data_IF_582872364581
#
_entry.id   IF_582872364581
#
_cell.length_a   1.000
_cell.length_b   1.000
_cell.length_c   1.000
_cell.angle_alpha   90.00
_cell.angle_beta   90.00
_cell.angle_gamma   90.00
#
_symmetry.space_group_name_H-M   'P 1'
#
loop_
_entity.id
_entity.type
_entity.pdbx_description
1 polymer ?
#
# COMPACT_ATOMS: atom_id res chain seq x y z
N UNK A 1 -8.59 5.16 -11.60
CA UNK A 1 -8.72 6.89 -11.59
C UNK A 1 -8.17 6.65 -10.48
N UNK A 2 -7.41 8.16 -9.86
CA UNK A 2 -7.13 8.72 -9.00
C UNK A 2 -8.75 8.73 -8.63
N UNK A 3 -9.38 7.83 -6.87
CA UNK A 3 -10.35 9.14 -6.73
C UNK A 3 -9.89 10.73 -6.00
N UNK A 4 -11.09 11.61 -6.66
CA UNK A 4 -10.66 13.06 -5.59
C UNK A 4 -11.86 13.01 -4.68
N UNK A 5 -11.67 13.76 -3.43
CA UNK A 5 -12.87 14.23 -2.78
C UNK A 5 -13.66 15.19 -3.32
N UNK A 6 -14.62 14.37 -3.37
CA UNK A 6 -15.84 15.11 -3.41
C UNK A 6 -16.78 15.44 -4.74
N UNK A 7 -16.42 13.98 -4.98
CA UNK A 7 -17.13 13.29 -6.07
C UNK A 7 -18.54 13.02 -6.14
N UNK A 8 -19.69 13.37 -7.15
CA UNK A 8 -21.01 12.63 -7.07
C UNK A 8 -21.19 11.10 -6.98
N UNK A 9 -20.02 10.40 -7.33
CA UNK A 9 -20.53 9.49 -7.43
C UNK A 9 -19.85 9.01 -5.54
N UNK A 10 -20.85 8.76 -4.95
CA UNK A 10 -20.31 8.10 -3.83
C UNK A 10 -21.00 6.62 -3.50
N UNK A 11 -19.75 6.26 -3.16
CA UNK A 11 -19.93 4.36 -3.17
C UNK A 11 -20.67 4.20 -1.44
N UNK A 12 -21.21 3.39 -1.44
CA UNK A 12 -21.96 3.06 0.16
C UNK A 12 -21.39 2.25 0.79
N UNK A 13 -20.65 1.22 0.43
CA UNK A 13 -19.87 0.24 0.84
C UNK A 13 -18.82 -0.29 -0.03
N UNK A 14 -17.41 -0.96 0.25
CA UNK A 14 -16.19 -1.49 -0.15
C UNK A 14 -17.17 -2.81 -1.28
N UNK A 15 -17.84 -3.31 -1.35
CA UNK A 15 -18.66 -4.26 -1.93
C UNK A 15 -18.88 -3.44 -3.08
N UNK A 16 -20.08 -2.70 -3.19
CA UNK A 16 -20.72 -1.75 -3.32
C UNK A 16 -19.39 -0.94 -4.95
N UNK A 17 -18.58 -0.64 -4.36
CA UNK A 17 -17.02 0.25 -5.15
C UNK A 17 -16.53 -1.33 -5.99
N UNK A 18 -16.46 -2.22 -5.22
CA UNK A 18 -16.48 -2.82 -6.45
C UNK A 18 -16.53 -3.53 -7.57
N UNK A 19 -18.19 -3.69 -7.28
CA UNK A 19 -19.26 -4.38 -8.04
C UNK A 19 -18.97 -2.88 -9.01
N UNK A 20 -19.15 -1.70 -8.63
CA UNK A 20 -19.36 -0.54 -9.77
C UNK A 20 -17.98 -0.42 -10.42
N UNK A 21 -16.83 -0.50 -9.14
CA UNK A 21 -15.67 -0.45 -10.52
C UNK A 21 -15.59 -1.44 -11.78
N UNK A 22 -15.62 -2.48 -11.48
CA UNK A 22 -16.02 -4.19 -12.64
C UNK A 22 -16.64 -3.65 -12.95
N UNK A 23 -17.89 -2.96 -13.53
CA UNK A 23 -18.68 -2.90 -14.51
C UNK A 23 -18.41 -1.81 -14.96
N UNK A 24 -17.66 -0.74 -14.50
CA UNK A 24 -17.60 0.28 -15.55
C UNK A 24 -16.08 0.26 -16.70
N UNK A 25 -15.36 -0.05 -15.26
CA UNK A 25 -13.71 -0.02 -15.80
C UNK A 25 -12.97 -1.71 -15.95
N UNK A 26 -13.91 -2.87 -16.13
CA UNK A 26 -13.23 -4.06 -16.08
C UNK A 26 -12.31 -4.18 -14.87
N UNK A 27 -11.80 -5.62 -14.61
CA UNK A 27 -11.14 -6.13 -14.08
C UNK A 27 -9.30 -6.08 -13.61
N UNK A 28 -9.50 -5.48 -14.67
CA UNK A 28 -7.88 -4.82 -14.84
C UNK A 28 -8.11 -3.59 -13.75
N UNK A 29 -9.05 -2.85 -13.85
CA UNK A 29 -8.58 -1.74 -13.36
C UNK A 29 -8.35 -1.57 -11.70
N UNK A 30 -8.54 -2.60 -10.97
CA UNK A 30 -7.82 -2.86 -9.55
C UNK A 30 -6.61 -3.09 -9.43
N UNK A 31 -5.86 -3.23 -10.55
CA UNK A 31 -4.72 -3.27 -10.71
C UNK A 31 -3.48 -2.74 -11.20
N UNK A 32 -4.15 -1.44 -11.74
CA UNK A 32 -3.55 -0.23 -12.42
C UNK A 32 -3.11 0.26 -10.73
N UNK A 33 -1.16 0.32 -11.02
CA UNK A 33 -0.60 1.19 -9.86
C UNK A 33 0.07 0.23 -9.22
N UNK A 34 -0.60 -0.90 -9.27
CA UNK A 34 0.27 -1.83 -8.42
C UNK A 34 2.00 -2.09 -8.80
N UNK A 35 1.87 -2.27 -10.01
CA UNK A 35 3.22 -2.58 -11.03
C UNK A 35 4.17 -1.33 -10.61
N UNK A 36 3.55 -0.07 -10.50
CA UNK A 36 4.42 1.34 -10.23
C UNK A 36 4.44 1.33 -8.90
N UNK A 37 3.89 2.41 -8.45
CA UNK A 37 3.51 3.24 -6.84
C UNK A 37 3.75 2.06 -5.94
N UNK A 38 2.75 0.66 -5.89
CA UNK A 38 3.04 0.24 -4.94
C UNK A 38 3.92 -1.08 -4.80
N UNK A 39 5.12 -1.06 -6.19
CA UNK A 39 6.29 -1.58 -5.98
C UNK A 39 7.12 -0.57 -5.23
N UNK A 40 7.29 0.16 -5.89
CA UNK A 40 7.66 2.09 -4.97
C UNK A 40 7.86 1.63 -3.70
N UNK A 41 6.45 1.95 -2.86
CA UNK A 41 6.13 1.73 -2.26
C UNK A 41 6.89 0.79 -0.81
N UNK A 42 6.40 -0.54 -1.59
CA UNK A 42 7.42 -1.74 -0.81
C UNK A 42 8.76 -1.71 -0.46
N UNK A 43 9.69 -1.11 -1.90
CA UNK A 43 11.20 -1.34 -1.58
C UNK A 43 11.28 -0.39 -0.93
N UNK A 44 10.85 0.87 -1.10
CA UNK A 44 10.72 2.41 0.35
C UNK A 44 10.21 1.48 1.71
N UNK A 45 9.71 1.07 1.79
CA UNK A 45 8.94 0.25 3.33
C UNK A 45 10.16 -0.22 3.79
N UNK A 46 10.67 -1.77 2.70
CA UNK A 46 11.70 -2.11 3.17
C UNK A 46 13.35 -1.48 3.78
N UNK A 47 13.55 -0.27 3.10
CA UNK A 47 14.30 0.44 2.93
C UNK A 47 14.61 1.12 4.55
N UNK A 48 13.47 1.45 4.76
CA UNK A 48 13.25 2.08 6.20
C UNK A 48 13.33 1.48 7.22
N UNK A 49 12.84 -0.09 7.04
CA UNK A 49 12.93 -1.38 8.02
C UNK A 49 14.37 -1.71 8.09
N UNK A 50 14.57 -1.94 6.71
CA UNK A 50 16.35 -2.12 6.63
C UNK A 50 17.46 -1.05 7.45
N UNK A 51 16.94 0.22 7.05
CA UNK A 51 17.82 0.93 7.86
C UNK A 51 17.88 1.58 9.60
N UNK A 52 16.13 1.33 9.46
CA UNK A 52 16.25 1.09 11.21
C UNK A 52 16.82 -0.22 11.78
N UNK A 53 17.09 -1.37 11.42
CA UNK A 53 17.94 -2.63 12.34
C UNK A 53 19.40 -1.72 11.81
N UNK A 54 19.48 -1.45 11.27
CA UNK A 54 21.42 -1.27 10.95
C UNK A 54 21.26 0.44 12.00
N UNK A 55 20.28 1.37 12.38
CA UNK A 55 20.31 2.41 13.26
C UNK A 55 20.07 1.18 14.96
N UNK A 56 19.78 0.27 15.25
CA UNK A 56 19.81 0.28 16.08
C UNK A 56 20.94 -0.94 16.68
N UNK A 57 21.78 -1.24 15.80
CA UNK A 57 22.56 -1.54 15.82
C UNK A 57 23.65 -0.55 16.64
N UNK A 58 23.76 0.29 15.67
CA UNK A 58 24.61 1.58 16.02
C UNK A 58 24.65 1.81 17.32
N UNK A 59 23.36 2.27 17.23
CA UNK A 59 22.60 2.77 18.82
C UNK A 59 22.60 2.05 20.37
N UNK A 60 22.30 0.64 20.50
CA UNK A 60 22.08 0.45 21.08
C UNK A 60 22.56 -1.59 21.41
N UNK A 61 23.60 -1.23 20.39
CA UNK A 61 24.41 -2.83 20.00
C UNK A 61 23.69 -3.75 19.67
N UNK A 62 22.67 -4.22 19.84
CA UNK A 62 21.74 -5.20 19.89
C UNK A 62 20.41 -4.50 18.89
N UNK A 63 20.26 -5.80 17.77
CA UNK A 63 18.87 -5.67 16.88
C UNK A 63 17.54 -5.87 17.84
N UNK A 64 16.71 -5.13 17.95
CA UNK A 64 15.40 -5.91 18.63
C UNK A 64 14.50 -6.30 17.40
N UNK A 65 14.55 -7.93 17.48
CA UNK A 65 13.58 -8.61 15.94
C UNK A 65 12.34 -8.04 16.24
N UNK A 66 11.76 -7.81 15.24
CA UNK A 66 10.28 -8.25 15.17
C UNK A 66 9.54 -9.12 15.12
N UNK A 67 8.68 -9.68 16.25
CA UNK A 67 8.65 -10.82 16.63
C UNK A 67 7.45 -11.41 16.13
N UNK A 68 7.87 -11.48 14.34
CA UNK A 68 7.05 -12.62 13.80
C UNK A 68 7.81 -13.70 13.66
N UNK A 69 7.15 -14.74 14.07
CA UNK A 69 7.23 -15.82 13.79
C UNK A 69 6.30 -16.60 12.02
#
# INVERSE_FOLDING_TARGET
MMMTSGEAVKYKSSLHAFSQILKSEGPISHFIGAGGANILRAVAVAGVLAGYDKLQMIVFGKKYGCGAA
#
